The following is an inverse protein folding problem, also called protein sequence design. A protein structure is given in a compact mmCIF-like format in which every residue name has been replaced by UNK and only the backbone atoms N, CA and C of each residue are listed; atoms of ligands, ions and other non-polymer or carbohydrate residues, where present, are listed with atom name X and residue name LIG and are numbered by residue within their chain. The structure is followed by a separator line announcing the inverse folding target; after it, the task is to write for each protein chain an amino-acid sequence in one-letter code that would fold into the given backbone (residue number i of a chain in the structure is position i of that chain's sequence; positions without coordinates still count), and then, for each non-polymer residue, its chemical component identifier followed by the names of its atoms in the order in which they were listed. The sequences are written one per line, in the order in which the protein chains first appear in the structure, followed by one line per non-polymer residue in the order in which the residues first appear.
data_IF_064384203970
#
_entry.id   IF_064384203970
#
_cell.length_a   1.000
_cell.length_b   1.000
_cell.length_c   1.000
_cell.angle_alpha   90.00
_cell.angle_beta   90.00
_cell.angle_gamma   90.00
#
_symmetry.space_group_name_H-M   'P 1'
#
loop_
_entity.id
_entity.type
_entity.pdbx_description
1 polymer ?
#
# COMPACT_ATOMS: atom_id res chain seq x y z
N UNK A 1 -6.71 -0.85 -18.68
CA UNK A 1 -5.88 -1.94 -17.30
C UNK A 1 -4.48 -1.16 -16.98
N UNK A 2 -4.36 -0.24 -15.91
CA UNK A 2 -3.11 0.36 -15.87
C UNK A 2 -2.15 -0.62 -14.84
N UNK A 3 -2.15 -2.09 -15.08
CA UNK A 3 -1.22 -2.76 -14.74
C UNK A 3 0.33 -2.86 -14.20
N UNK A 4 0.89 -1.17 -15.27
CA UNK A 4 2.64 -1.18 -14.62
C UNK A 4 2.00 -0.68 -12.98
N UNK A 5 0.97 0.40 -12.66
CA UNK A 5 0.64 0.61 -11.46
C UNK A 5 0.92 -0.21 -10.24
N UNK A 6 0.38 -1.70 -10.46
CA UNK A 6 0.01 -2.75 -9.18
C UNK A 6 1.39 -3.21 -9.71
N UNK A 7 2.27 -3.56 -10.57
CA UNK A 7 3.45 -3.81 -10.49
C UNK A 7 4.75 -3.53 -9.84
N UNK A 8 4.79 -2.00 -10.13
CA UNK A 8 5.17 -1.03 -9.39
C UNK A 8 5.09 -1.05 -8.01
N UNK A 9 3.82 -1.03 -7.46
CA UNK A 9 3.45 -1.54 -6.14
C UNK A 9 3.85 -2.91 -5.62
N UNK A 10 4.28 -4.24 -6.23
CA UNK A 10 4.14 -5.25 -5.59
C UNK A 10 6.13 -5.26 -5.65
N UNK A 11 6.65 -4.89 -6.21
CA UNK A 11 8.07 -4.51 -6.86
C UNK A 11 8.57 -3.98 -5.38
N UNK A 12 7.55 -2.55 -5.30
CA UNK A 12 8.08 -1.64 -4.00
C UNK A 12 7.60 -2.44 -2.37
N UNK A 13 6.59 -2.87 -2.73
CA UNK A 13 5.93 -3.73 -1.13
C UNK A 13 7.37 -4.84 -0.55
N UNK A 14 7.66 -5.43 -2.15
CA UNK A 14 9.45 -6.32 -1.99
C UNK A 14 10.55 -6.01 -1.57
N UNK A 15 10.64 -4.93 -1.91
CA UNK A 15 11.84 -3.99 -1.46
C UNK A 15 11.89 -3.15 -0.13
N UNK A 16 10.63 -2.30 0.13
CA UNK A 16 10.68 -1.55 1.49
C UNK A 16 10.33 -2.85 2.56
N UNK A 17 9.56 -4.15 2.61
CA UNK A 17 9.44 -4.83 3.50
C UNK A 17 9.78 -6.91 3.52
N UNK A 18 10.31 -7.07 2.51
CA UNK A 18 10.61 -8.37 2.35
C UNK A 18 12.28 -8.23 1.94
N UNK A 19 12.69 -7.81 1.32
CA UNK A 19 13.95 -8.19 0.89
C UNK A 19 14.74 -7.51 1.94
N UNK A 20 16.34 -8.19 1.84
CA UNK A 20 17.13 -8.12 2.55
C UNK A 20 16.57 -7.89 4.26
N UNK A 21 15.37 -8.04 4.47
CA UNK A 21 15.02 -7.96 5.76
C UNK A 21 14.28 -9.38 6.58
N UNK A 22 13.52 -10.40 5.93
CA UNK A 22 13.05 -11.51 6.10
C UNK A 22 13.31 -12.64 5.04
N UNK A 23 13.95 -13.79 5.50
CA UNK A 23 14.29 -15.21 4.87
C UNK A 23 12.97 -16.13 4.54
N UNK A 24 12.16 -15.44 3.35
CA UNK A 24 11.00 -15.80 2.90
C UNK A 24 10.94 -17.19 2.59
N UNK A 25 11.92 -17.93 2.59
CA UNK A 25 11.62 -19.36 1.89
C UNK A 25 11.49 -20.22 3.01
N UNK A 26 12.21 -19.68 4.31
CA UNK A 26 12.41 -20.30 5.52
C UNK A 26 10.82 -20.18 6.61
N UNK A 27 10.01 -18.96 5.29
CA UNK A 27 8.60 -18.89 6.99
C UNK A 27 7.75 -19.48 6.18
N UNK A 28 6.72 -19.57 6.88
CA UNK A 28 5.44 -20.37 6.61
C UNK A 28 4.26 -18.85 5.94
N UNK A 29 3.95 -19.77 4.83
CA UNK A 29 3.12 -18.32 4.17
C UNK A 29 2.23 -18.20 4.96
N UNK A 30 1.19 -18.28 6.09
CA UNK A 30 0.47 -17.66 7.05
C UNK A 30 1.02 -16.19 7.58
N UNK A 31 2.63 -16.16 8.23
CA UNK A 31 3.12 -15.71 8.86
C UNK A 31 3.37 -14.29 7.76
N UNK A 32 3.43 -14.68 6.81
CA UNK A 32 3.92 -13.78 5.15
C UNK A 32 2.56 -13.01 4.93
N UNK A 33 1.47 -13.55 4.56
CA UNK A 33 0.33 -12.76 4.70
C UNK A 33 -0.11 -12.05 5.45
N UNK A 34 0.54 -12.29 7.55
CA UNK A 34 0.24 -11.62 7.73
C UNK A 34 0.97 -10.35 7.70
N UNK A 35 2.15 -10.62 7.53
CA UNK A 35 3.55 -9.45 7.47
C UNK A 35 2.82 -8.13 5.96
N UNK A 36 2.29 -9.07 4.86
CA UNK A 36 1.79 -8.08 4.03
C UNK A 36 0.58 -7.20 4.19
N UNK A 37 -0.24 -8.03 5.04
CA UNK A 37 -1.72 -7.16 5.50
C UNK A 37 -1.24 -5.88 6.41
N UNK A 38 -0.19 -6.53 7.35
CA UNK A 38 0.19 -5.41 8.28
C UNK A 38 0.40 -4.19 7.09
N UNK A 39 1.27 -4.98 6.70
CA UNK A 39 1.91 -3.07 5.61
C UNK A 39 0.64 -2.69 4.87
N UNK A 40 0.04 -3.48 4.14
CA UNK A 40 -0.24 -2.69 3.27
C UNK A 40 -1.94 -1.95 4.53
N UNK A 41 -2.67 -2.50 4.89
CA UNK A 41 -3.23 -1.86 6.43
C UNK A 41 -2.89 -0.77 6.88
N UNK A 42 -1.57 -0.91 7.51
CA UNK A 42 -1.12 0.12 8.49
C UNK A 42 -0.52 0.85 8.31
N UNK A 43 0.83 0.51 7.14
CA UNK A 43 1.45 1.78 6.20
C UNK A 43 1.19 1.71 5.42
N UNK A 44 0.96 1.45 4.13
CA UNK A 44 0.85 1.80 2.60
C UNK A 44 -0.83 2.51 3.18
N UNK A 45 -1.67 2.27 3.44
CA UNK A 45 -2.94 2.98 3.54
C UNK A 45 -2.74 4.33 4.29
N UNK A 46 -2.33 4.19 5.14
CA UNK A 46 -2.21 5.21 6.27
C UNK A 46 -1.07 6.53 6.34
N UNK A 47 0.29 5.66 5.84
CA UNK A 47 0.88 6.75 6.15
C UNK A 47 2.09 6.83 5.11
N UNK A 48 1.42 6.18 4.05
CA UNK A 48 2.92 6.03 2.76
C UNK A 48 2.40 7.38 1.97
N UNK A 49 3.21 8.03 1.76
CA UNK A 49 3.49 9.88 0.69
C UNK A 49 3.38 9.11 -0.65
N UNK A 50 2.61 9.64 -1.16
CA UNK A 50 2.42 9.29 -2.80
C UNK A 50 2.05 10.44 -3.50
N UNK A 51 3.20 10.65 -3.95
CA UNK A 51 3.73 11.95 -5.27
C UNK A 51 2.50 11.98 -6.33
N UNK A 52 1.66 10.87 -6.31
CA UNK A 52 0.92 10.95 -7.55
C UNK A 52 -0.60 10.94 -6.89
N UNK A 53 -0.75 11.25 -5.38
CA UNK A 53 -1.67 11.81 -4.90
C UNK A 53 -1.30 13.24 -4.26
N UNK A 54 -0.38 13.89 -4.59
CA UNK A 54 0.03 15.32 -3.84
C UNK A 54 0.64 14.96 -2.68
N UNK A 55 1.65 14.06 -2.20
CA UNK A 55 1.97 13.47 -1.42
C UNK A 55 1.16 13.34 -0.14
N UNK A 56 -0.29 12.57 -0.20
CA UNK A 56 -1.26 12.27 0.63
C UNK A 56 -1.01 10.61 0.75
N UNK A 57 -1.55 10.06 2.01
CA UNK A 57 -1.60 8.95 1.65
C UNK A 57 -2.76 8.39 1.31
N UNK A 58 -3.21 7.39 0.84
CA UNK A 58 -4.05 6.68 0.05
C UNK A 58 -5.66 7.10 1.09
N UNK A 59 -5.57 6.56 2.00
CA UNK A 59 -7.19 6.88 2.73
C UNK A 59 -7.28 7.98 3.05
N UNK A 60 -5.99 9.05 2.97
CA UNK A 60 -6.56 10.92 3.18
C UNK A 60 -7.07 11.18 1.44
N UNK A 61 -6.61 10.94 0.20
CA UNK A 61 -6.82 11.26 -0.85
C UNK A 61 -8.84 10.11 -1.47
N UNK A 62 -9.11 9.42 -0.69
CA UNK A 62 -10.00 8.25 -0.87
C UNK A 62 -11.25 9.49 0.00
N UNK A 63 -11.03 9.64 1.55
CA UNK A 63 -11.76 10.01 2.02
C UNK A 63 -12.11 11.61 1.56
N UNK A 64 -11.03 12.55 0.93
CA UNK A 64 -11.26 13.82 0.48
C UNK A 64 -12.13 13.52 -0.88
N UNK A 65 -11.95 12.44 -2.01
CA UNK A 65 -12.80 12.20 -2.83
C UNK A 65 -14.58 12.18 -2.46
N UNK A 66 -14.55 11.08 -1.60
CA UNK A 66 -15.92 10.77 -1.15
C UNK A 66 -16.22 12.63 -0.20
N UNK A 67 -15.80 13.11 0.40
CA UNK A 67 -15.91 14.65 1.18
C UNK A 67 -16.51 14.96 -0.03
N UNK A 68 -15.77 15.01 -1.24
CA UNK A 68 -15.93 15.99 -2.37
C UNK A 68 -17.13 15.46 -3.22
N UNK A 69 -17.69 14.60 -3.15
CA UNK A 69 -18.53 13.34 -3.74
C UNK A 69 -20.35 14.37 -2.91
N UNK A 70 -19.97 14.27 -1.61
CA UNK A 70 -21.26 14.61 -0.50
C UNK A 70 -21.34 16.34 -0.68
N UNK A 71 -20.67 17.08 -0.81
CA UNK A 71 -20.56 18.56 -0.75
C UNK A 71 -21.15 18.42 -2.40
N UNK A 72 -20.97 17.90 -3.39
CA UNK A 72 -21.60 18.09 -4.95
C UNK A 72 -23.03 17.45 -5.01
N UNK A 73 -23.40 16.63 -3.59
CA UNK A 73 -24.86 16.44 -3.94
C UNK A 73 -25.79 16.71 -3.56
#
# INVERSE_FOLDING_TARGET
HDNARCESMWARMKTELLYDRYDTKQMAVEELKVLIWRYFLSYWNNRRICSANGGLSPMIKRRQYYETLELAA
#
